data_IF_083875581743
#
_entry.id   IF_083875581743
#
_cell.length_a   1.000
_cell.length_b   1.000
_cell.length_c   1.000
_cell.angle_alpha   90.00
_cell.angle_beta   90.00
_cell.angle_gamma   90.00
#
_symmetry.space_group_name_H-M   'P 1'
#
loop_
_entity.id
_entity.type
_entity.pdbx_description
1 polymer ?
#
# COMPACT_ATOMS: atom_id res chain seq x y z
N UNK A 1 -3.40 -13.32 42.40
CA UNK A 1 -3.14 -12.19 41.39
C UNK A 1 -2.61 -12.53 40.26
N UNK A 2 -3.48 -12.57 39.29
CA UNK A 2 -3.21 -13.63 37.97
C UNK A 2 -2.28 -11.92 37.11
N UNK A 3 -1.33 -12.54 37.23
CA UNK A 3 -0.20 -11.69 35.95
C UNK A 3 -1.25 -12.36 34.63
N UNK A 4 -1.32 -11.28 33.60
CA UNK A 4 -1.93 -11.04 32.54
C UNK A 4 -0.73 -11.70 31.58
N UNK A 5 -1.15 -13.32 30.89
CA UNK A 5 0.60 -13.74 30.68
C UNK A 5 -0.43 -12.80 29.17
N UNK A 6 0.90 -12.38 28.26
CA UNK A 6 0.80 -11.59 27.05
C UNK A 6 1.12 -12.60 25.79
N UNK A 7 -0.42 -13.00 26.24
CA UNK A 7 -0.60 -14.14 25.04
C UNK A 7 -2.17 -13.52 24.42
N UNK A 8 -1.68 -13.29 22.81
CA UNK A 8 -2.56 -12.45 21.62
C UNK A 8 -2.91 -11.55 21.59
N UNK A 9 -1.75 -10.53 21.93
CA UNK A 9 -1.76 -9.31 21.25
C UNK A 9 -1.73 -9.44 19.54
N UNK A 10 -2.62 -9.10 18.77
CA UNK A 10 -2.07 -8.62 17.49
C UNK A 10 -1.02 -7.89 17.49
N UNK A 11 -0.17 -8.53 17.01
CA UNK A 11 1.22 -7.57 16.54
C UNK A 11 0.57 -6.34 15.61
N UNK A 12 0.35 -4.70 15.68
CA UNK A 12 0.38 -3.82 15.04
C UNK A 12 0.93 -4.06 13.69
N UNK A 13 0.45 -4.81 12.77
CA UNK A 13 0.89 -4.51 11.08
C UNK A 13 1.60 -2.63 10.66
N UNK A 14 0.55 -1.76 11.68
CA UNK A 14 1.23 -0.24 11.33
C UNK A 14 2.52 -0.07 11.10
N UNK A 15 3.42 -0.64 12.28
CA UNK A 15 5.06 -0.05 12.49
C UNK A 15 5.75 -0.59 11.20
N UNK A 16 5.38 -1.90 11.35
CA UNK A 16 6.09 -2.58 10.54
C UNK A 16 5.77 -2.28 8.71
N UNK A 17 4.47 -1.87 8.22
CA UNK A 17 4.07 -1.17 7.28
C UNK A 17 4.91 0.11 6.94
N UNK A 18 4.68 1.15 8.01
CA UNK A 18 5.59 2.06 7.90
C UNK A 18 7.04 2.60 7.49
N UNK A 19 7.87 1.26 8.09
CA UNK A 19 9.05 0.99 8.11
C UNK A 19 9.46 0.92 6.20
N UNK A 20 8.29 -0.44 5.97
CA UNK A 20 8.46 -1.04 4.55
C UNK A 20 7.97 0.37 3.47
N UNK A 21 7.51 0.90 3.83
CA UNK A 21 6.27 2.24 2.99
C UNK A 21 7.42 3.59 2.93
N UNK A 22 8.34 4.03 3.93
CA UNK A 22 9.46 4.75 3.77
C UNK A 22 10.93 3.86 3.09
N UNK A 23 10.85 2.96 3.23
CA UNK A 23 12.27 2.12 2.49
C UNK A 23 11.48 2.09 0.54
N UNK A 24 10.41 1.86 0.49
CA UNK A 24 9.62 2.11 -0.71
C UNK A 24 9.55 3.32 -1.39
N UNK A 25 9.41 4.27 -0.50
CA UNK A 25 9.29 6.02 -1.36
C UNK A 25 10.60 6.16 -1.95
N UNK A 26 11.99 5.97 -1.43
CA UNK A 26 13.02 5.92 -2.37
C UNK A 26 12.54 5.94 -4.07
N UNK A 27 13.00 4.29 -4.12
CA UNK A 27 12.58 4.04 -5.75
C UNK A 27 11.32 4.30 -6.09
N UNK A 28 10.13 4.71 -4.97
CA UNK A 28 8.76 5.42 -6.11
C UNK A 28 9.24 6.71 -6.77
N UNK A 29 9.93 7.65 -5.79
CA UNK A 29 10.67 8.82 -6.35
C UNK A 29 11.35 8.84 -7.14
N UNK A 30 12.11 8.22 -7.39
CA UNK A 30 13.16 7.73 -8.57
C UNK A 30 12.64 7.67 -9.73
N UNK A 31 11.53 6.93 -9.71
CA UNK A 31 10.87 6.50 -10.66
C UNK A 31 10.17 7.29 -11.03
N UNK A 32 9.16 7.96 -10.54
CA UNK A 32 8.40 9.18 -11.18
C UNK A 32 9.36 10.08 -11.49
N UNK A 33 10.39 10.20 -10.99
CA UNK A 33 10.90 11.49 -11.41
C UNK A 33 11.64 11.34 -12.50
N UNK A 34 12.02 10.24 -13.25
CA UNK A 34 12.61 9.61 -14.33
C UNK A 34 11.42 9.78 -15.30
N UNK A 35 10.08 9.72 -14.71
CA UNK A 35 8.74 9.50 -15.61
C UNK A 35 8.44 11.20 -15.79
N UNK A 36 8.42 11.71 -15.10
CA UNK A 36 8.56 13.32 -15.30
C UNK A 36 9.54 13.70 -16.37
N UNK A 37 10.27 13.34 -16.64
CA UNK A 37 11.49 13.81 -17.53
C UNK A 37 10.63 13.43 -18.88
N UNK A 38 10.67 12.14 -19.08
CA UNK A 38 10.08 11.54 -19.88
C UNK A 38 8.67 11.84 -20.56
N UNK A 39 7.60 12.00 -20.12
CA UNK A 39 6.31 12.80 -20.21
C UNK A 39 6.23 13.69 -19.94
N UNK A 40 7.15 14.52 -19.39
CA UNK A 40 6.56 16.04 -18.91
C UNK A 40 7.56 16.97 -19.85
N UNK A 41 9.50 16.61 -19.88
CA UNK A 41 10.39 17.08 -20.52
C UNK A 41 10.83 18.08 -19.16
N UNK A 42 10.33 17.39 -18.04
CA UNK A 42 11.02 18.30 -17.42
C UNK A 42 12.51 17.55 -16.72
N UNK A 43 13.44 18.76 -16.31
CA UNK A 43 14.40 17.96 -15.24
C UNK A 43 14.60 17.23 -14.00
N UNK A 44 15.14 15.90 -14.09
CA UNK A 44 14.93 15.41 -12.69
C UNK A 44 15.39 16.51 -11.75
N UNK A 45 16.42 17.08 -11.59
CA UNK A 45 15.98 18.30 -10.44
C UNK A 45 14.92 18.99 -10.09
N UNK A 46 14.61 19.57 -11.07
CA UNK A 46 12.72 20.13 -11.09
C UNK A 46 12.05 19.27 -10.62
N UNK A 47 11.64 17.91 -10.73
CA UNK A 47 10.94 16.90 -10.20
C UNK A 47 10.68 16.62 -9.38
N UNK A 48 12.22 16.45 -8.85
CA UNK A 48 12.29 15.18 -7.17
C UNK A 48 11.74 15.77 -6.43
N UNK A 49 11.92 17.09 -5.85
CA UNK A 49 10.83 18.18 -4.78
C UNK A 49 9.99 17.64 -4.72
N UNK A 50 8.61 18.20 -5.80
CA UNK A 50 7.76 18.32 -6.17
C UNK A 50 7.04 16.63 -6.07
N UNK A 51 7.72 15.54 -7.03
CA UNK A 51 7.64 13.98 -6.35
C UNK A 51 7.80 13.70 -5.47
N UNK A 52 8.64 14.14 -4.42
CA UNK A 52 8.98 13.85 -3.02
C UNK A 52 7.46 14.14 -2.69
N UNK A 53 7.47 15.59 -2.53
CA UNK A 53 6.64 16.21 -1.54
C UNK A 53 5.17 15.36 -1.93
N UNK A 54 4.84 15.12 -3.28
CA UNK A 54 3.46 14.51 -3.46
C UNK A 54 3.54 12.94 -2.57
N UNK A 55 4.77 12.06 -3.04
CA UNK A 55 4.53 10.89 -2.42
C UNK A 55 4.92 10.49 -0.69
N UNK A 56 5.30 11.76 0.04
CA UNK A 56 5.14 11.84 0.88
C UNK A 56 3.97 12.46 2.12
N UNK A 57 3.62 13.30 1.11
CA UNK A 57 1.38 13.89 1.31
C UNK A 57 0.78 12.52 1.28
N UNK A 58 1.06 11.97 0.35
CA UNK A 58 0.00 10.65 -0.58
C UNK A 58 0.12 9.18 0.76
N UNK A 59 1.68 9.45 1.28
CA UNK A 59 1.59 8.57 2.03
C UNK A 59 1.14 8.80 3.64
N UNK A 60 1.18 10.08 3.63
CA UNK A 60 0.69 10.87 5.11
C UNK A 60 -0.83 10.76 5.06
N UNK A 61 -1.41 11.20 4.08
CA UNK A 61 -3.49 11.00 4.20
C UNK A 61 -3.33 9.73 3.81
N UNK A 62 -2.80 8.86 2.95
CA UNK A 62 -3.38 7.62 2.00
C UNK A 62 -3.01 6.48 3.48
N UNK A 63 -2.50 6.59 3.98
CA UNK A 63 -1.98 5.39 5.69
C UNK A 63 -3.33 5.98 6.59
N UNK A 64 -3.87 6.85 6.96
CA UNK A 64 -5.03 7.25 7.71
C UNK A 64 -6.19 6.44 6.89
N UNK A 65 -6.48 7.18 5.87
CA UNK A 65 -7.81 7.32 4.72
C UNK A 65 -8.12 5.20 4.83
N UNK A 66 -6.77 5.02 4.09
CA UNK A 66 -6.60 3.48 3.80
C UNK A 66 -6.74 2.60 5.32
N UNK A 67 -6.47 2.96 5.96
CA UNK A 67 -7.04 2.69 7.57
C UNK A 67 -8.42 2.53 8.10
N UNK A 68 -8.88 3.59 8.09
CA UNK A 68 -9.96 3.58 8.14
C UNK A 68 -11.30 3.26 7.56
N UNK A 69 -10.64 3.41 6.08
CA UNK A 69 -11.73 2.85 5.20
C UNK A 69 -11.83 0.88 5.27
N UNK A 70 -10.64 0.41 6.01
CA UNK A 70 -10.58 -0.91 6.41
C UNK A 70 -10.93 -1.01 7.25
N UNK A 71 -10.63 -0.51 8.65
CA UNK A 71 -11.54 -0.47 10.10
C UNK A 71 -13.23 -0.69 9.75
N UNK A 72 -13.86 0.33 8.58
CA UNK A 72 -15.29 0.66 8.36
C UNK A 72 -15.59 -0.52 7.66
N UNK A 73 -14.66 -1.40 6.43
CA UNK A 73 -15.14 -3.03 6.15
C UNK A 73 -15.31 -3.48 7.04
N UNK A 74 -14.62 -3.68 7.73
CA UNK A 74 -14.59 -4.93 9.01
C UNK A 74 -15.88 -4.94 9.29
N UNK A 75 -15.92 -3.74 10.16
CA UNK A 75 -17.62 -3.34 10.69
C UNK A 75 -18.23 -3.77 9.99
N UNK A 76 -18.33 -3.22 8.86
CA UNK A 76 -19.83 -3.31 7.86
C UNK A 76 -20.27 -4.50 7.65
N UNK A 77 -19.11 -5.84 7.94
CA UNK A 77 -19.38 -7.05 7.45
C UNK A 77 -19.17 -8.32 8.35
N UNK A 78 -18.84 -7.70 9.61
CA UNK A 78 -18.99 -8.65 11.25
C UNK A 78 -17.98 -9.80 11.05
N UNK A 79 -16.41 -8.70 10.84
CA UNK A 79 -15.28 -9.90 10.87
C UNK A 79 -15.15 -10.60 11.87
N UNK A 80 -15.70 -10.34 12.86
CA UNK A 80 -15.64 -11.21 14.29
C UNK A 80 -15.73 -12.56 14.14
N UNK A 81 -16.59 -13.38 13.23
CA UNK A 81 -17.16 -14.55 13.07
C UNK A 81 -16.83 -15.24 12.12
N UNK A 82 -15.14 -15.05 11.83
CA UNK A 82 -14.79 -16.01 10.64
C UNK A 82 -13.73 -17.77 10.98
N UNK A 83 -13.94 -18.00 12.29
CA UNK A 83 -13.65 -18.93 12.89
C UNK A 83 -13.79 -20.51 12.30
N UNK A 84 -14.69 -20.44 11.41
CA UNK A 84 -15.44 -21.80 10.17
C UNK A 84 -15.55 -22.07 9.33
N UNK A 85 -14.69 -21.25 8.44
CA UNK A 85 -14.68 -21.26 7.04
C UNK A 85 -13.99 -21.83 6.38
N UNK A 86 -14.71 -23.16 6.03
CA UNK A 86 -13.80 -24.14 4.93
C UNK A 86 -13.92 -24.17 3.64
N UNK A 87 -14.37 -22.43 3.10
CA UNK A 87 -14.17 -22.25 1.38
C UNK A 87 -12.78 -21.10 1.20
N UNK A 88 -12.54 -21.74 -0.15
CA UNK A 88 -10.90 -20.80 -0.38
C UNK A 88 -11.11 -19.40 -0.58
N UNK A 89 -12.32 -19.25 -0.75
CA UNK A 89 -12.62 -17.86 -1.29
C UNK A 89 -13.34 -16.98 0.12
N UNK A 90 -13.65 -17.84 0.97
CA UNK A 90 -13.79 -17.16 2.57
C UNK A 90 -12.69 -16.88 3.35
N UNK A 91 -11.66 -17.82 2.91
CA UNK A 91 -10.02 -17.54 3.34
C UNK A 91 -9.50 -16.46 2.72
N UNK A 92 -9.56 -15.99 1.02
CA UNK A 92 -9.40 -14.66 0.44
C UNK A 92 -10.01 -13.64 1.29
N UNK A 93 -11.22 -13.84 1.38
CA UNK A 93 -11.94 -12.76 2.13
C UNK A 93 -11.80 -12.37 3.39
N UNK A 94 -11.37 -13.21 4.34
CA UNK A 94 -10.78 -13.27 5.57
C UNK A 94 -9.63 -12.72 5.62
N UNK A 95 -8.31 -12.74 4.41
CA UNK A 95 -7.13 -12.28 4.42
C UNK A 95 -7.38 -11.08 4.16
N UNK A 96 -8.23 -10.59 3.50
CA UNK A 96 -8.80 -9.52 2.88
C UNK A 96 -8.97 -8.57 4.01
N UNK A 97 -9.83 -8.58 4.40
CA UNK A 97 -11.09 -8.39 5.43
C UNK A 97 -9.69 -8.23 6.88
N UNK A 98 -9.19 -8.97 7.06
CA UNK A 98 -8.28 -9.02 8.60
C UNK A 98 -7.00 -8.78 7.94
N UNK A 99 -6.60 -7.75 6.88
CA UNK A 99 -5.13 -7.42 6.77
C UNK A 99 -4.73 -6.90 7.42
N UNK A 100 -5.14 -5.50 7.61
CA UNK A 100 -4.77 -4.57 9.29
C UNK A 100 -4.40 -5.28 10.16
N UNK A 101 -5.22 -6.37 10.89
CA UNK A 101 -4.75 -7.27 11.84
C UNK A 101 -4.72 -8.76 11.99
N UNK A 102 -3.62 -9.48 10.97
CA UNK A 102 -3.46 -11.03 10.71
C UNK A 102 -3.76 -11.44 12.48
N UNK A 103 -4.79 -11.77 12.62
CA UNK A 103 -4.94 -13.39 14.33
C UNK A 103 -3.52 -14.40 13.91
N UNK A 104 -3.06 -14.22 15.01
CA UNK A 104 -1.83 -15.54 14.55
C UNK A 104 -2.52 -16.46 14.47
N UNK A 105 -2.67 -17.06 13.44
CA UNK A 105 -3.07 -18.83 12.93
C UNK A 105 -1.33 -19.17 11.88
N UNK A 106 -0.74 -19.66 13.40
CA UNK A 106 0.47 -19.83 12.80
C UNK A 106 1.03 -20.82 11.89
N UNK A 107 0.23 -21.31 10.81
CA UNK A 107 0.29 -22.02 9.55
C UNK A 107 -0.14 -21.50 8.77
N UNK A 108 -0.74 -20.49 8.04
CA UNK A 108 -1.04 -19.74 6.63
C UNK A 108 -0.19 -18.46 6.95
N UNK A 109 0.24 -17.67 7.51
CA UNK A 109 0.59 -16.00 7.34
C UNK A 109 1.52 -16.00 6.28
N UNK A 110 1.78 -17.07 5.58
CA UNK A 110 3.12 -16.91 4.60
C UNK A 110 2.77 -16.66 3.56
N UNK A 111 1.59 -16.80 2.68
CA UNK A 111 0.96 -16.26 1.74
C UNK A 111 -0.73 -15.65 2.19
N UNK A 112 -0.88 -15.41 3.14
CA UNK A 112 -2.02 -14.10 3.26
C UNK A 112 -1.25 -12.88 3.19
N UNK A 113 0.13 -12.75 4.03
CA UNK A 113 0.72 -11.58 3.94
C UNK A 113 0.84 -10.70 2.89
N UNK A 114 1.57 -11.45 1.75
CA UNK A 114 1.85 -10.95 0.35
C UNK A 114 0.39 -10.53 -0.14
N UNK A 115 -0.49 -11.83 -0.21
CA UNK A 115 -1.73 -11.66 -0.91
C UNK A 115 -2.55 -10.33 -0.71
N UNK A 116 -2.83 -9.99 0.72
CA UNK A 116 -3.82 -8.89 1.55
C UNK A 116 -2.34 -7.39 1.16
N UNK A 117 -1.23 -7.78 1.03
CA UNK A 117 -0.42 -6.57 0.35
C UNK A 117 -0.86 -5.90 -0.82
N UNK A 118 -1.04 -6.94 -2.15
CA UNK A 118 -0.95 -6.94 -3.25
C UNK A 118 -2.55 -6.36 -3.48
N UNK A 119 -3.56 -6.80 -2.96
CA UNK A 119 -4.66 -6.07 -2.51
C UNK A 119 -5.02 -4.81 -2.02
N UNK A 120 -4.22 -4.57 -1.31
CA UNK A 120 -4.17 -3.45 -0.51
C UNK A 120 -3.47 -2.41 -1.81
N UNK A 121 -2.96 -2.54 -2.50
CA UNK A 121 -1.88 -1.53 -3.68
C UNK A 121 -3.14 -1.15 -4.81
N UNK A 122 -4.63 -1.90 -4.83
CA UNK A 122 -5.61 -1.12 -5.74
C UNK A 122 -6.16 -0.06 -5.06
N UNK A 123 -6.44 -0.05 -3.60
CA UNK A 123 -7.31 1.65 -3.59
C UNK A 123 -6.09 2.27 -3.04
N UNK A 124 -4.86 1.91 -2.97
CA UNK A 124 -3.79 2.95 -2.48
C UNK A 124 -3.55 3.63 -3.77
N UNK A 125 -3.36 2.82 -5.12
CA UNK A 125 -3.22 3.60 -6.23
C UNK A 125 -3.66 4.74 -6.51
N UNK A 126 -5.48 4.31 -6.34
CA UNK A 126 -6.34 5.42 -6.70
C UNK A 126 -6.22 6.66 -5.67
N UNK A 127 -6.37 6.76 -4.49
CA UNK A 127 -6.24 7.40 -3.95
C UNK A 127 -4.65 7.84 -4.11
N UNK A 128 -3.68 7.68 -4.21
CA UNK A 128 -2.22 7.88 -4.54
C UNK A 128 -2.14 8.94 -5.63
N UNK A 129 -2.80 8.45 -6.53
CA UNK A 129 -3.28 9.53 -8.28
C UNK A 129 -3.92 10.30 -7.90
N UNK A 130 -4.78 10.09 -6.92
CA UNK A 130 -5.57 11.61 -6.48
C UNK A 130 -5.19 12.20 -6.02
N UNK A 131 -4.57 12.23 -4.54
CA UNK A 131 -3.85 13.39 -3.63
C UNK A 131 -2.47 13.58 -5.01
N UNK A 132 -1.92 13.07 -5.34
CA UNK A 132 -1.22 13.62 -6.12
C UNK A 132 -1.23 14.54 -6.88
N UNK A 133 -2.40 14.03 -7.75
CA UNK A 133 -2.44 15.52 -8.89
C UNK A 133 -2.97 16.89 -7.90
N UNK A 134 -3.02 16.43 -7.18
CA UNK A 134 -3.54 17.60 -6.06
C UNK A 134 -2.07 18.75 -5.67
N UNK A 135 -1.47 17.67 -4.99
CA UNK A 135 0.21 18.46 -4.86
C UNK A 135 0.69 18.85 -5.61
N UNK A 136 1.04 18.03 -7.10
CA UNK A 136 1.35 18.76 -7.82
C UNK A 136 0.89 19.38 -9.05
N UNK A 137 -0.34 20.12 -8.60
CA UNK A 137 -1.00 21.00 -9.04
C UNK A 137 -0.45 22.36 -8.22
N UNK A 138 0.05 22.38 -7.47
CA UNK A 138 0.67 23.54 -6.57
C UNK A 138 1.53 24.16 -6.82
N UNK A 139 2.73 22.77 -7.41
CA UNK A 139 4.25 23.08 -7.57
C UNK A 139 4.19 23.43 -9.46
N UNK A 140 3.25 23.04 -10.09
CA UNK A 140 3.70 22.79 -11.60
C UNK A 140 2.19 23.59 -12.56
N UNK A 141 1.81 25.01 -11.51
CA UNK A 141 0.59 25.59 -11.95
C UNK A 141 0.64 25.92 -14.05
N UNK A 142 1.67 26.03 -13.83
CA UNK A 142 2.01 26.23 -15.32
C UNK A 142 1.91 25.15 -16.27
N UNK A 143 1.39 23.87 -15.93
CA UNK A 143 1.77 22.52 -16.89
C UNK A 143 -0.16 22.56 -16.99
N UNK A 144 -0.13 22.15 -18.16
CA UNK A 144 -1.62 21.40 -18.64
C UNK A 144 -2.62 20.85 -17.43
N UNK A 145 -3.72 20.87 -17.14
CA UNK A 145 -4.37 20.14 -16.32
C UNK A 145 -4.61 18.86 -17.03
N UNK A 146 -4.79 18.30 -18.04
CA UNK A 146 -4.78 17.21 -18.75
C UNK A 146 -3.42 16.68 -18.98
N UNK A 147 -2.26 16.96 -19.19
CA UNK A 147 -1.15 16.11 -19.02
C UNK A 147 -1.17 16.15 -17.86
N UNK A 148 -1.27 16.78 -16.43
CA UNK A 148 -0.86 16.25 -15.13
C UNK A 148 -1.68 15.16 -15.01
N UNK A 149 -2.89 15.15 -15.54
CA UNK A 149 -3.72 13.99 -15.12
C UNK A 149 -2.99 12.65 -15.66
N UNK A 150 -2.69 12.99 -16.83
CA UNK A 150 -2.17 11.72 -17.57
C UNK A 150 -1.19 11.32 -17.13
N UNK A 151 -0.14 12.38 -16.70
CA UNK A 151 1.09 12.42 -16.05
C UNK A 151 1.31 11.19 -15.23
N UNK A 152 0.00 11.72 -14.16
CA UNK A 152 0.17 11.25 -12.82
C UNK A 152 -0.43 9.85 -12.99
N UNK A 153 -1.19 9.57 -13.41
CA UNK A 153 -1.55 8.11 -13.93
C UNK A 153 -0.57 7.05 -14.36
N UNK A 154 0.23 7.61 -15.03
CA UNK A 154 1.04 7.04 -16.30
C UNK A 154 2.43 6.76 -15.15
N UNK A 155 2.63 7.53 -14.42
CA UNK A 155 3.84 7.64 -13.70
C UNK A 155 3.98 6.34 -12.58
N UNK A 156 2.31 6.32 -12.09
CA UNK A 156 2.27 5.25 -10.91
C UNK A 156 2.54 3.86 -11.32
N UNK A 157 2.20 3.67 -12.69
CA UNK A 157 1.93 2.45 -13.24
C UNK A 157 3.54 1.45 -13.42
N UNK A 158 4.59 2.23 -13.52
CA UNK A 158 5.70 1.47 -13.15
C UNK A 158 6.07 1.26 -11.70
N UNK A 159 5.82 2.84 -10.77
CA UNK A 159 5.91 1.96 -9.39
C UNK A 159 5.45 1.15 -8.70
N UNK A 160 4.06 1.19 -9.15
CA UNK A 160 2.75 -0.07 -8.27
C UNK A 160 3.12 -1.27 -9.09
N UNK A 161 3.72 -1.68 -10.33
CA UNK A 161 3.95 -2.61 -10.74
C UNK A 161 5.81 -3.19 -10.17
N UNK A 162 6.17 -2.58 -9.79
CA UNK A 162 7.42 -3.09 -9.08
C UNK A 162 6.78 -3.08 -7.43
N UNK A 163 5.90 -2.85 -6.85
CA UNK A 163 5.53 -3.14 -5.50
C UNK A 163 4.89 -4.37 -5.46
N UNK A 164 4.49 -4.44 -6.86
CA UNK A 164 3.33 -6.07 -6.76
C UNK A 164 4.65 -6.80 -6.86
N UNK A 165 5.83 -6.69 -7.98
CA UNK A 165 6.79 -7.50 -8.28
C UNK A 165 7.01 -8.13 -7.08
N UNK A 166 7.43 -7.22 -5.76
CA UNK A 166 8.27 -7.66 -4.95
C UNK A 166 7.32 -7.92 -3.98
N UNK A 167 6.10 -8.42 -3.68
CA UNK A 167 5.35 -8.88 -2.86
C UNK A 167 5.11 -9.96 -3.41
N UNK A 168 5.05 -10.14 -4.45
CA UNK A 168 4.80 -11.85 -5.60
C UNK A 168 6.47 -12.18 -5.11
N UNK A 169 7.61 -11.86 -5.55
CA UNK A 169 8.70 -12.34 -4.95
C UNK A 169 9.01 -12.47 -3.98
N UNK A 170 8.78 -11.65 -2.33
CA UNK A 170 8.58 -11.82 -1.18
C UNK A 170 7.71 -13.05 -1.01
N UNK A 171 6.68 -13.19 -1.56
CA UNK A 171 5.62 -14.72 -1.24
C UNK A 171 5.91 -15.53 -2.04
N UNK A 172 7.06 -15.56 -3.21
CA UNK A 172 7.32 -17.22 -3.15
C UNK A 172 8.51 -17.24 -2.42
N UNK A 173 9.16 -16.59 -2.24
CA UNK A 173 10.55 -16.60 -0.78
C UNK A 173 10.02 -17.05 0.43
N UNK A 174 8.70 -16.47 1.01
CA UNK A 174 8.34 -17.04 1.94
C UNK A 174 7.64 -18.71 2.11
N UNK A 175 7.02 -18.71 0.65
CA UNK A 175 6.18 -20.06 0.90
C UNK A 175 7.37 -21.19 0.66
N UNK A 176 8.75 -20.42 0.19
CA UNK A 176 9.89 -21.88 0.01
C UNK A 176 10.74 -22.14 1.27
N UNK A 177 10.37 -20.87 2.13
CA UNK A 177 11.23 -21.01 3.47
C UNK A 177 10.14 -21.71 4.63
N UNK A 178 9.05 -21.31 4.54
CA UNK A 178 8.08 -21.98 6.00
C UNK A 178 7.57 -22.99 5.29
N UNK A 179 7.75 -23.87 4.09
CA UNK A 179 7.29 -25.06 3.65
C UNK A 179 8.39 -26.36 4.93
#
# INVERSE_FOLDING_TARGET
MHIPTLADSSVPMLFWHMLAIFTALVPIVLIEAYSAKKLLGLTIGQAIGPISASNFTSMLIGFPVLWLFWLSAQQLVGGNDVHSLSTWWKKLYAVTVQAPWLLHSGRDLYWMVPTAAIVMLVPAFFLSVWVERLVLSWFWQNEDKQRLTTFSFKAHIPSYAMLVFFWCVFGAYSMSSGG
#
